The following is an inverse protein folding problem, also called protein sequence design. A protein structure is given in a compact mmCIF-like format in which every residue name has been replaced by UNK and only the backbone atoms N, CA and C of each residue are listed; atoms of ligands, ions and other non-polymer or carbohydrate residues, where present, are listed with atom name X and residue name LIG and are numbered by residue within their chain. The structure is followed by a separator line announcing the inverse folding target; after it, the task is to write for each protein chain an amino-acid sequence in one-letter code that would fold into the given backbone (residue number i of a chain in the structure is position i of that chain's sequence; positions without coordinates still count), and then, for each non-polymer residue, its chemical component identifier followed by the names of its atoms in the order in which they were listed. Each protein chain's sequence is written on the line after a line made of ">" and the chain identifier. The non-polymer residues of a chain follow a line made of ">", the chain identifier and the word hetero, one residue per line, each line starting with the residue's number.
data_IF_251034836261
#
_entry.id   IF_251034836261
#
_cell.length_a   1.000
_cell.length_b   1.000
_cell.length_c   1.000
_cell.angle_alpha   90.00
_cell.angle_beta   90.00
_cell.angle_gamma   90.00
#
_symmetry.space_group_name_H-M   'P 1'
#
loop_
_entity.id
_entity.type
_entity.pdbx_description
1 polymer ?
#
# COMPACT_ATOMS: atom_id res chain seq x y z
N UNK A 1 -81.89 4.05 -60.78
CA UNK A 1 -81.54 4.40 -58.94
C UNK A 1 -81.08 3.10 -58.53
N UNK A 2 -79.82 2.77 -57.98
CA UNK A 2 -78.98 2.16 -57.20
C UNK A 2 -77.42 2.37 -56.44
N UNK A 3 -77.82 3.06 -55.53
CA UNK A 3 -76.46 3.99 -54.81
C UNK A 3 -76.09 2.34 -54.82
N UNK A 4 -74.42 1.76 -54.90
CA UNK A 4 -73.58 1.23 -53.92
C UNK A 4 -72.58 1.98 -52.73
N UNK A 5 -72.21 2.11 -51.65
CA UNK A 5 -71.52 2.44 -50.83
C UNK A 5 -70.02 2.05 -51.30
N UNK A 6 -69.13 3.14 -51.43
CA UNK A 6 -67.89 3.16 -51.50
C UNK A 6 -67.21 3.07 -50.00
N UNK A 7 -66.59 2.17 -49.99
CA UNK A 7 -65.72 1.86 -48.18
C UNK A 7 -64.95 2.59 -48.34
N UNK A 8 -64.53 3.91 -47.53
CA UNK A 8 -62.94 3.92 -47.69
C UNK A 8 -62.16 3.37 -46.23
N UNK A 9 -61.20 2.73 -46.82
CA UNK A 9 -60.43 2.03 -45.91
C UNK A 9 -58.88 3.12 -44.77
N UNK A 10 -59.61 3.73 -43.95
CA UNK A 10 -58.88 4.39 -43.43
C UNK A 10 -57.36 4.03 -42.31
N UNK A 11 -56.13 3.88 -43.17
CA UNK A 11 -54.92 3.70 -42.93
C UNK A 11 -54.44 4.12 -41.62
N UNK A 12 -54.19 3.80 -39.93
CA UNK A 12 -53.86 4.36 -39.47
C UNK A 12 -52.81 4.42 -39.32
N UNK A 13 -51.67 4.88 -39.30
CA UNK A 13 -50.11 4.66 -39.08
C UNK A 13 -50.35 5.26 -37.55
N UNK A 14 -49.55 4.46 -37.02
CA UNK A 14 -49.39 4.37 -35.52
C UNK A 14 -47.70 4.25 -35.66
N UNK A 15 -47.10 6.32 -35.24
CA UNK A 15 -46.07 6.15 -34.97
C UNK A 15 -45.62 5.62 -33.73
N UNK A 16 -45.20 4.75 -33.35
CA UNK A 16 -44.50 4.47 -32.42
C UNK A 16 -43.07 5.17 -32.11
N UNK A 17 -43.51 6.39 -30.99
CA UNK A 17 -42.84 6.93 -29.96
C UNK A 17 -41.80 6.20 -29.23
N UNK A 18 -40.47 5.52 -29.58
CA UNK A 18 -39.93 4.92 -28.71
C UNK A 18 -39.10 6.13 -27.93
N UNK A 19 -40.12 6.03 -26.43
CA UNK A 19 -38.77 6.76 -25.36
C UNK A 19 -37.63 6.24 -25.47
N UNK A 20 -36.47 6.91 -25.81
CA UNK A 20 -35.46 6.60 -25.68
C UNK A 20 -35.10 6.62 -23.76
N UNK A 21 -34.86 5.43 -23.08
CA UNK A 21 -34.30 5.97 -22.06
C UNK A 21 -33.37 6.73 -21.96
N UNK A 22 -33.02 7.98 -21.18
CA UNK A 22 -31.87 8.92 -20.97
C UNK A 22 -30.74 7.67 -20.64
N UNK A 23 -29.54 8.02 -21.21
CA UNK A 23 -28.43 6.76 -22.10
C UNK A 23 -27.89 7.07 -20.27
N UNK A 24 -27.70 5.77 -19.54
CA UNK A 24 -26.72 6.15 -18.05
C UNK A 24 -25.76 6.12 -17.94
N UNK A 25 -25.34 7.68 -17.95
CA UNK A 25 -23.79 7.37 -17.67
C UNK A 25 -22.84 6.50 -16.77
N UNK A 26 -21.81 6.55 -17.17
CA UNK A 26 -21.03 5.26 -16.82
C UNK A 26 -19.71 6.07 -15.80
N UNK A 27 -20.21 5.70 -14.27
CA UNK A 27 -18.81 6.31 -13.30
C UNK A 27 -17.93 4.94 -13.71
N UNK A 28 -16.70 5.63 -13.59
CA UNK A 28 -15.40 4.36 -13.37
C UNK A 28 -14.56 4.92 -12.60
N UNK A 29 -12.98 4.35 -11.80
CA UNK A 29 -12.66 5.06 -11.06
C UNK A 29 -10.92 5.20 -11.71
N UNK A 30 -10.45 6.38 -11.47
CA UNK A 30 -8.81 6.30 -12.44
C UNK A 30 -7.96 6.81 -11.27
N UNK A 31 -6.88 6.58 -11.38
CA UNK A 31 -5.75 6.04 -10.63
C UNK A 31 -4.57 6.91 -11.66
N UNK A 32 -4.35 7.86 -10.68
CA UNK A 32 -3.20 8.42 -11.59
C UNK A 32 -1.73 8.67 -10.10
N UNK A 33 -0.60 8.08 -10.72
CA UNK A 33 0.49 8.80 -9.97
C UNK A 33 1.92 9.05 -10.95
N UNK A 34 2.68 10.17 -10.52
CA UNK A 34 3.72 10.68 -10.73
C UNK A 34 4.73 10.95 -9.43
N UNK A 35 5.86 10.07 -9.99
CA UNK A 35 6.97 10.19 -9.51
C UNK A 35 7.78 11.55 -9.67
N UNK A 36 8.03 12.31 -8.68
CA UNK A 36 9.04 13.83 -9.17
C UNK A 36 10.12 13.54 -9.16
N UNK A 37 10.79 12.60 -8.63
CA UNK A 37 12.09 12.45 -8.41
C UNK A 37 12.76 11.51 -9.82
N UNK A 38 11.84 10.90 -10.73
CA UNK A 38 12.37 9.91 -11.36
C UNK A 38 11.42 10.70 -12.88
N UNK A 39 10.70 11.70 -12.93
CA UNK A 39 9.49 12.35 -13.73
C UNK A 39 8.31 11.35 -14.20
N UNK A 40 8.81 10.23 -14.06
CA UNK A 40 7.75 8.84 -14.10
C UNK A 40 5.72 9.14 -13.80
N UNK A 41 5.10 8.66 -14.70
CA UNK A 41 3.86 9.27 -14.73
C UNK A 41 3.33 7.14 -15.16
N UNK A 42 2.24 7.04 -14.37
CA UNK A 42 0.92 6.30 -14.66
C UNK A 42 -0.10 6.07 -14.21
N UNK A 43 -1.04 6.27 -15.36
CA UNK A 43 -2.96 5.76 -15.42
C UNK A 43 -3.36 4.80 -15.65
N UNK A 44 -3.99 4.42 -14.13
CA UNK A 44 -4.62 3.03 -14.74
C UNK A 44 -6.37 3.52 -14.43
N UNK A 45 -7.33 2.64 -15.11
CA UNK A 45 -8.41 3.17 -15.47
C UNK A 45 -9.65 1.85 -14.75
N UNK A 46 -10.40 1.69 -13.78
CA UNK A 46 -11.53 0.91 -13.22
C UNK A 46 -13.10 1.04 -13.57
N UNK A 47 -13.62 -0.32 -13.91
CA UNK A 47 -14.64 -0.06 -13.78
C UNK A 47 -15.27 -0.58 -12.76
N UNK A 48 -16.51 -0.53 -12.33
CA UNK A 48 -17.50 -0.75 -11.37
C UNK A 48 -17.03 -1.75 -10.80
N UNK A 49 -16.93 -2.94 -11.87
CA UNK A 49 -16.49 -3.89 -11.12
C UNK A 49 -14.99 -4.19 -10.74
N UNK A 50 -14.31 -3.49 -10.68
CA UNK A 50 -12.85 -3.07 -10.19
C UNK A 50 -11.60 -4.01 -11.67
N UNK A 51 -12.41 -3.86 -12.52
CA UNK A 51 -11.50 -4.74 -13.46
C UNK A 51 -10.80 -3.02 -14.30
N UNK A 52 -9.30 -3.32 -14.80
CA UNK A 52 -8.39 -2.78 -15.31
C UNK A 52 -9.15 -2.35 -16.84
N UNK A 53 -9.48 -1.17 -17.25
CA UNK A 53 -10.41 -0.73 -18.72
C UNK A 53 -9.08 0.04 -19.09
N UNK A 54 -8.20 0.77 -18.42
CA UNK A 54 -6.95 1.50 -19.40
C UNK A 54 -5.85 1.69 -18.27
N UNK A 55 -4.99 1.75 -19.31
CA UNK A 55 -3.70 1.66 -18.41
C UNK A 55 -2.66 2.76 -19.50
N UNK A 56 -1.77 3.08 -19.04
CA UNK A 56 -1.15 3.85 -20.01
C UNK A 56 0.66 4.30 -19.11
N UNK A 57 1.78 4.34 -19.15
CA UNK A 57 2.83 4.82 -18.71
C UNK A 57 3.01 6.64 -18.96
N UNK A 58 2.15 7.04 -18.79
CA UNK A 58 1.59 8.51 -19.66
C UNK A 58 0.70 9.68 -18.62
N UNK A 59 1.09 10.80 -18.65
CA UNK A 59 0.30 11.48 -17.90
C UNK A 59 -1.21 11.95 -18.63
N UNK A 60 -1.22 11.06 -20.10
CA UNK A 60 -2.27 10.57 -20.42
C UNK A 60 -2.55 9.53 -21.28
N UNK A 61 -4.17 9.13 -20.75
CA UNK A 61 -4.76 7.75 -21.59
C UNK A 61 -5.58 8.14 -22.51
N UNK A 62 -5.26 7.66 -23.81
CA UNK A 62 -5.89 8.15 -25.06
C UNK A 62 -6.23 7.04 -26.20
N UNK A 63 -5.90 5.73 -25.40
CA UNK A 63 -6.07 4.68 -26.57
C UNK A 63 -7.03 3.39 -26.09
N UNK A 64 -7.26 2.35 -26.52
CA UNK A 64 -8.21 1.46 -26.43
C UNK A 64 -9.25 2.29 -26.00
N UNK A 65 -9.88 1.34 -24.77
CA UNK A 65 -11.05 2.48 -24.26
C UNK A 65 -11.36 3.63 -24.52
N UNK A 66 -10.24 4.51 -24.25
CA UNK A 66 -10.30 5.84 -24.67
C UNK A 66 -10.05 6.56 -25.46
N UNK A 67 -10.04 6.29 -26.44
CA UNK A 67 -9.51 6.62 -27.78
C UNK A 67 -10.33 7.51 -28.48
N UNK A 68 -12.06 7.69 -28.04
CA UNK A 68 -12.81 8.55 -28.35
C UNK A 68 -12.63 9.60 -27.41
N UNK A 69 -12.67 9.15 -25.88
CA UNK A 69 -12.78 9.96 -24.54
C UNK A 69 -11.53 9.92 -23.70
N UNK A 70 -10.77 11.22 -24.28
CA UNK A 70 -9.62 10.51 -23.43
C UNK A 70 -9.28 11.23 -22.09
N UNK A 71 -8.71 10.56 -21.47
CA UNK A 71 -8.30 11.52 -19.86
C UNK A 71 -6.68 11.60 -19.90
N UNK A 72 -6.79 13.05 -19.38
CA UNK A 72 -5.49 13.67 -19.01
C UNK A 72 -5.24 14.35 -17.81
N UNK A 73 -4.31 14.24 -17.02
CA UNK A 73 -3.70 14.69 -15.74
C UNK A 73 -2.89 16.00 -15.83
N UNK A 74 -3.41 17.17 -15.16
CA UNK A 74 -2.26 17.86 -15.46
C UNK A 74 -1.84 18.41 -13.65
N UNK A 75 -0.98 18.11 -13.53
CA UNK A 75 -0.58 18.50 -11.79
C UNK A 75 0.52 19.16 -11.58
N UNK A 76 0.22 20.25 -11.28
CA UNK A 76 1.49 20.87 -10.38
C UNK A 76 2.22 20.66 -8.96
N UNK A 77 3.18 21.30 -8.84
CA UNK A 77 4.70 20.84 -7.64
C UNK A 77 3.08 20.85 -6.65
N UNK A 78 2.36 21.16 -5.89
CA UNK A 78 1.14 21.62 -5.36
C UNK A 78 0.30 20.84 -5.02
N UNK A 79 0.19 19.32 -6.19
CA UNK A 79 -0.49 18.50 -6.22
C UNK A 79 -1.80 19.10 -6.60
N UNK A 80 -1.72 20.13 -7.00
CA UNK A 80 -3.25 20.46 -7.56
C UNK A 80 -3.59 20.39 -9.13
N UNK A 81 -4.10 21.08 -9.69
CA UNK A 81 -4.56 21.24 -11.25
C UNK A 81 -5.74 21.03 -11.65
N UNK A 82 -5.86 20.60 -12.58
CA UNK A 82 -6.99 19.74 -13.38
C UNK A 82 -6.97 18.34 -14.17
N UNK A 83 -7.90 17.87 -14.44
CA UNK A 83 -8.62 16.65 -14.47
C UNK A 83 -8.67 16.53 -16.28
N UNK A 84 -8.27 16.20 -17.42
CA UNK A 84 -8.99 16.81 -18.77
C UNK A 84 -9.84 15.75 -19.19
N UNK A 85 -11.14 15.44 -19.15
CA UNK A 85 -12.02 14.58 -19.77
C UNK A 85 -12.80 14.80 -20.70
N UNK A 86 -12.01 13.99 -22.31
CA UNK A 86 -12.98 14.24 -23.54
C UNK A 86 -12.66 15.84 -24.07
N UNK A 87 -11.94 16.44 -23.37
CA UNK A 87 -11.51 17.80 -23.55
C UNK A 87 -11.93 18.93 -22.98
N UNK A 88 -12.58 18.30 -21.92
CA UNK A 88 -13.47 19.28 -20.93
C UNK A 88 -12.42 19.44 -19.57
N UNK A 89 -11.79 20.58 -19.34
CA UNK A 89 -11.42 20.49 -18.05
C UNK A 89 -12.06 20.53 -16.76
N UNK A 90 -11.55 19.42 -15.64
CA UNK A 90 -12.31 19.58 -14.03
C UNK A 90 -10.98 20.41 -13.52
N UNK A 91 -11.31 20.74 -12.36
CA UNK A 91 -10.30 21.24 -10.79
C UNK A 91 -9.87 19.66 -10.19
N UNK A 92 -9.06 19.34 -9.82
CA UNK A 92 -8.49 18.35 -9.01
C UNK A 92 -9.33 18.60 -7.33
N UNK A 93 -10.17 18.21 -6.82
CA UNK A 93 -10.63 18.55 -6.16
C UNK A 93 -11.53 17.06 -5.21
N UNK A 94 -11.31 16.74 -3.94
CA UNK A 94 -12.21 15.80 -3.44
C UNK A 94 -14.23 15.79 -3.22
N UNK A 95 -14.51 17.00 -3.99
CA UNK A 95 -15.87 17.41 -4.12
C UNK A 95 -16.51 17.75 -5.31
N UNK A 96 -17.14 17.11 -5.40
CA UNK A 96 -17.81 17.58 -6.92
C UNK A 96 -18.06 18.67 -7.33
N UNK A 97 -18.84 19.61 -6.40
CA UNK A 97 -19.24 20.96 -6.68
C UNK A 97 -18.57 22.07 -6.68
N UNK A 98 -17.28 21.44 -6.11
CA UNK A 98 -15.68 22.19 -6.83
C UNK A 98 -14.98 21.80 -7.68
N UNK A 99 -15.10 21.14 -8.10
CA UNK A 99 -14.47 20.14 -9.60
C UNK A 99 -15.11 20.35 -10.78
N UNK A 100 -16.79 20.50 -10.07
CA UNK A 100 -17.74 20.85 -11.25
C UNK A 100 -17.75 19.31 -11.89
N UNK A 101 -17.71 18.37 -11.17
CA UNK A 101 -17.94 16.96 -11.89
C UNK A 101 -17.30 15.57 -10.64
N UNK A 102 -15.83 15.33 -11.32
CA UNK A 102 -15.38 14.71 -10.68
C UNK A 102 -15.05 14.54 -9.67
N UNK A 103 -14.39 13.51 -8.55
CA UNK A 103 -14.12 13.60 -6.95
C UNK A 103 -12.76 12.91 -7.15
N UNK A 104 -11.59 13.99 -7.06
CA UNK A 104 -10.60 13.11 -6.56
C UNK A 104 -10.04 13.51 -5.29
N UNK A 105 -9.93 12.56 -4.22
CA UNK A 105 -8.42 12.33 -3.51
C UNK A 105 -7.37 12.54 -3.77
N UNK A 106 -6.31 13.05 -2.94
CA UNK A 106 -4.74 12.85 -3.02
C UNK A 106 -4.25 12.56 -1.89
N UNK A 107 -2.84 11.77 -2.45
CA UNK A 107 -1.82 11.06 -1.36
C UNK A 107 -0.52 12.20 -2.38
N UNK A 108 0.25 12.83 -1.28
CA UNK A 108 1.37 13.34 -1.81
C UNK A 108 2.27 13.94 -0.96
N UNK A 109 3.84 13.72 -1.30
CA UNK A 109 4.93 14.55 -0.65
C UNK A 109 5.68 15.21 -1.73
N UNK A 110 6.81 15.50 -1.21
CA UNK A 110 8.06 16.27 -2.37
C UNK A 110 8.24 15.33 -3.44
N UNK A 111 8.34 13.87 -3.75
CA UNK A 111 8.53 13.07 -4.27
C UNK A 111 7.67 12.29 -4.90
N UNK A 112 6.77 12.20 -4.48
CA UNK A 112 5.67 11.46 -5.11
C UNK A 112 4.47 12.32 -5.10
N UNK A 113 2.93 12.05 -5.72
CA UNK A 113 1.85 12.16 -5.60
C UNK A 113 0.92 11.31 -6.39
N UNK A 114 -0.14 10.69 -5.89
CA UNK A 114 -1.12 10.00 -6.32
C UNK A 114 -2.56 10.83 -5.90
N UNK A 115 -3.36 10.48 -6.82
CA UNK A 115 -5.06 10.79 -7.33
C UNK A 115 -5.32 9.63 -7.40
N UNK A 116 -6.78 9.29 -6.42
CA UNK A 116 -7.74 8.83 -6.49
C UNK A 116 -9.14 9.40 -7.15
N UNK A 117 -9.91 9.13 -8.41
CA UNK A 117 -10.60 9.90 -8.98
C UNK A 117 -11.99 9.56 -9.53
N UNK A 118 -12.67 9.34 -9.21
CA UNK A 118 -13.96 9.21 -9.35
C UNK A 118 -14.79 10.02 -10.86
N UNK A 119 -14.67 9.49 -12.00
CA UNK A 119 -15.27 10.16 -13.04
C UNK A 119 -16.22 9.61 -13.98
N UNK A 120 -16.56 10.45 -14.47
CA UNK A 120 -18.14 10.25 -14.96
C UNK A 120 -18.26 10.67 -16.33
N UNK A 121 -17.79 9.25 -17.78
CA UNK A 121 -17.91 9.56 -18.96
C UNK A 121 -19.26 9.46 -19.59
N UNK A 122 -19.10 9.58 -20.99
CA UNK A 122 -20.30 9.73 -21.66
C UNK A 122 -21.24 8.38 -21.74
N UNK A 123 -22.21 8.47 -21.59
CA UNK A 123 -23.11 7.41 -21.95
C UNK A 123 -22.81 6.46 -22.90
N UNK A 124 -22.09 6.72 -23.76
CA UNK A 124 -21.68 5.39 -24.98
C UNK A 124 -20.43 5.16 -24.36
N UNK A 125 -19.71 5.80 -23.49
CA UNK A 125 -18.26 4.81 -23.19
C UNK A 125 -18.64 3.85 -22.71
N UNK A 126 -17.97 2.48 -23.08
CA UNK A 126 -17.78 1.25 -22.82
C UNK A 126 -16.50 0.80 -22.17
N UNK A 127 -16.18 0.85 -21.18
CA UNK A 127 -15.20 -0.10 -20.49
C UNK A 127 -14.92 -1.02 -20.29
N UNK A 128 -14.42 -1.82 -21.66
CA UNK A 128 -14.02 -3.28 -21.55
C UNK A 128 -13.01 -3.88 -20.93
N UNK A 129 -12.87 -4.69 -20.47
CA UNK A 129 -11.82 -5.37 -19.51
C UNK A 129 -10.32 -5.39 -20.45
N UNK A 130 -9.19 -4.95 -19.74
CA UNK A 130 -8.14 -5.21 -20.72
C UNK A 130 -7.23 -6.46 -20.04
N UNK A 131 -6.01 -7.15 -20.71
CA UNK A 131 -5.10 -7.24 -20.19
C UNK A 131 -3.70 -6.75 -20.31
N UNK A 132 -2.60 -7.17 -19.19
CA UNK A 132 -1.42 -6.61 -19.14
C UNK A 132 -0.59 -7.22 -19.14
N UNK A 133 -0.69 -8.74 -19.56
CA UNK A 133 0.34 -9.22 -19.67
C UNK A 133 1.52 -9.04 -20.46
N UNK A 134 2.97 -9.24 -20.17
CA UNK A 134 4.20 -8.80 -20.74
C UNK A 134 4.00 -6.97 -20.84
N UNK A 135 3.52 -6.47 -20.09
CA UNK A 135 3.60 -4.91 -20.47
C UNK A 135 4.52 -4.35 -19.25
N UNK A 136 5.69 -3.94 -19.77
CA UNK A 136 6.24 -3.41 -18.38
C UNK A 136 5.80 -2.39 -17.38
N UNK A 137 5.65 -2.63 -16.22
CA UNK A 137 5.92 -1.35 -15.62
C UNK A 137 6.13 -0.18 -15.46
N UNK A 138 4.79 1.13 -15.27
CA UNK A 138 5.61 1.88 -15.35
C UNK A 138 6.16 2.07 -13.99
N UNK A 139 6.27 2.02 -13.05
CA UNK A 139 7.38 2.48 -11.86
C UNK A 139 8.33 1.25 -11.63
N UNK A 140 9.20 1.04 -11.14
CA UNK A 140 10.57 -0.18 -10.56
C UNK A 140 10.04 -1.21 -9.67
N UNK A 141 10.41 -2.32 -10.09
CA UNK A 141 9.96 -3.37 -8.81
C UNK A 141 9.13 -4.71 -9.56
N UNK A 142 8.57 -5.43 -9.31
CA UNK A 142 8.13 -6.60 -9.92
C UNK A 142 6.43 -6.21 -9.32
N UNK A 143 6.47 -5.03 -9.72
CA UNK A 143 4.38 -4.13 -9.54
C UNK A 143 4.43 -4.06 -10.71
N UNK A 144 3.40 -5.16 -11.08
CA UNK A 144 2.99 -4.72 -12.53
C UNK A 144 1.64 -3.69 -12.59
N UNK A 145 0.91 -3.44 -13.71
CA UNK A 145 -0.15 -1.95 -13.26
C UNK A 145 -1.27 -2.07 -12.29
N UNK A 146 -1.15 -2.84 -11.00
CA UNK A 146 -1.70 -3.18 -9.94
C UNK A 146 -1.25 -3.07 -9.01
N UNK A 147 -0.24 -2.40 -8.31
CA UNK A 147 0.27 -2.08 -7.43
C UNK A 147 -0.39 -0.65 -6.72
N UNK A 148 -1.16 0.02 -7.59
CA UNK A 148 -2.20 0.71 -7.89
C UNK A 148 -3.33 0.26 -6.95
N UNK A 149 -3.63 -0.73 -7.07
CA UNK A 149 -4.55 -1.44 -5.95
C UNK A 149 -4.16 -2.08 -4.53
N UNK A 150 -3.30 -1.47 -4.17
CA UNK A 150 -2.16 -1.83 -2.89
C UNK A 150 -1.94 -0.06 -2.32
N UNK A 151 -1.52 0.51 -2.95
CA UNK A 151 -1.29 2.20 -2.94
C UNK A 151 -2.20 2.79 -3.05
N UNK A 152 -3.38 2.27 -3.27
CA UNK A 152 -5.12 2.68 -3.31
C UNK A 152 -6.63 2.12 -2.70
N UNK A 153 -5.55 0.88 -2.14
CA UNK A 153 -6.41 0.13 -0.92
C UNK A 153 -5.93 0.32 0.38
N UNK A 154 -4.94 0.89 0.20
CA UNK A 154 -4.88 2.02 1.75
C UNK A 154 -5.86 2.56 2.16
N UNK A 155 -6.37 2.91 0.69
CA UNK A 155 -8.03 3.84 1.12
C UNK A 155 -9.12 2.36 0.62
N UNK A 156 -8.17 1.56 1.07
CA UNK A 156 -10.17 0.42 1.60
C UNK A 156 -9.91 0.66 3.34
N UNK A 157 -10.35 1.53 4.00
CA UNK A 157 -10.68 2.61 5.30
C UNK A 157 -11.14 1.63 6.23
N UNK A 158 -11.50 0.23 5.89
CA UNK A 158 -12.33 -0.87 6.91
C UNK A 158 -11.46 -1.72 8.28
N UNK A 159 -9.92 -1.47 7.36
CA UNK A 159 -8.87 -1.85 8.45
C UNK A 159 -7.93 -0.76 9.45
N UNK A 160 -8.38 0.32 9.46
CA UNK A 160 -8.30 1.46 10.23
C UNK A 160 -8.44 1.25 11.61
N UNK A 161 -7.65 0.95 12.69
CA UNK A 161 -7.84 0.62 14.20
C UNK A 161 -7.36 2.11 14.72
N UNK A 162 -7.68 2.46 15.34
CA UNK A 162 -6.73 2.55 16.58
C UNK A 162 -6.23 2.09 17.51
N UNK A 163 -4.57 2.36 16.85
CA UNK A 163 -3.82 1.18 17.14
C UNK A 163 -3.30 1.85 18.56
N UNK A 164 -3.16 0.99 19.43
CA UNK A 164 -2.71 0.82 21.03
C UNK A 164 -1.61 0.17 20.61
N UNK A 165 -0.43 1.49 20.75
CA UNK A 165 1.00 1.64 20.66
C UNK A 165 2.04 0.57 21.57
N UNK A 166 0.88 0.02 22.51
CA UNK A 166 1.63 -0.83 23.71
C UNK A 166 1.11 -2.45 23.13
N UNK A 167 1.04 -2.95 22.01
CA UNK A 167 1.56 -4.38 21.39
C UNK A 167 2.93 -4.69 21.76
N UNK A 168 3.86 -4.41 22.20
CA UNK A 168 4.87 -5.09 22.64
C UNK A 168 4.94 -5.69 23.66
N UNK A 169 5.14 -7.43 23.17
CA UNK A 169 5.61 -8.83 24.46
C UNK A 169 6.77 -7.95 25.01
N UNK A 170 6.70 -8.11 26.56
CA UNK A 170 7.27 -7.48 26.95
C UNK A 170 9.00 -8.48 27.12
N UNK A 171 9.83 -8.04 26.32
CA UNK A 171 10.78 -8.70 26.61
C UNK A 171 11.49 -8.47 28.18
N UNK A 172 12.04 -9.62 28.87
CA UNK A 172 12.37 -9.31 30.56
C UNK A 172 13.48 -8.17 30.26
N UNK A 173 13.22 -7.31 30.64
CA UNK A 173 14.66 -6.23 31.28
C UNK A 173 15.77 -6.73 31.71
N UNK A 174 15.38 -8.34 31.94
CA UNK A 174 16.43 -8.80 32.81
C UNK A 174 17.46 -9.83 31.85
N UNK A 175 18.84 -9.34 31.27
CA UNK A 175 19.65 -9.98 31.12
C UNK A 175 20.89 -9.41 30.91
N UNK A 176 20.70 -7.72 30.43
CA UNK A 176 21.58 -7.04 30.33
C UNK A 176 23.16 -6.89 31.23
N UNK A 177 22.47 -7.48 32.65
CA UNK A 177 23.37 -7.48 33.95
C UNK A 177 24.48 -8.94 33.71
N UNK A 178 24.91 -9.59 32.78
CA UNK A 178 25.52 -10.66 32.73
C UNK A 178 26.79 -10.28 32.25
N UNK A 179 26.72 -9.08 31.30
CA UNK A 179 28.35 -8.75 31.48
C UNK A 179 29.04 -8.16 32.50
N UNK A 180 28.75 -7.78 33.82
CA UNK A 180 29.05 -7.30 34.73
C UNK A 180 29.39 -9.02 35.75
N UNK A 181 29.46 -10.17 35.29
CA UNK A 181 29.97 -11.50 36.03
C UNK A 181 31.31 -11.51 35.78
N UNK A 182 32.31 -10.96 35.19
CA UNK A 182 33.47 -11.28 34.97
C UNK A 182 34.48 -12.46 35.82
N UNK A 183 33.88 -12.69 36.72
CA UNK A 183 33.89 -13.75 37.65
C UNK A 183 33.00 -14.79 38.81
N UNK A 184 32.32 -14.99 37.95
CA UNK A 184 31.62 -15.55 38.13
C UNK A 184 32.13 -17.17 37.58
N UNK A 185 32.08 -18.44 38.85
CA UNK A 185 33.38 -19.76 38.42
C UNK A 185 31.62 -20.31 37.52
N UNK A 186 32.37 -20.59 35.89
CA UNK A 186 31.34 -21.05 35.05
C UNK A 186 31.34 -22.60 35.12
N UNK A 187 30.06 -23.13 35.88
CA UNK A 187 29.78 -24.30 36.19
C UNK A 187 28.41 -24.44 35.30
N UNK A 188 28.51 -25.13 34.47
CA UNK A 188 27.39 -25.73 34.03
C UNK A 188 25.96 -24.51 33.69
N UNK A 189 26.14 -23.26 33.45
CA UNK A 189 25.22 -22.89 33.17
C UNK A 189 24.39 -22.77 31.65
N UNK A 190 22.81 -22.47 32.21
CA UNK A 190 22.12 -22.70 30.88
C UNK A 190 22.03 -21.63 30.14
N UNK A 191 22.08 -20.71 29.17
CA UNK A 191 21.56 -19.21 28.76
C UNK A 191 20.86 -19.30 27.77
N UNK A 192 20.04 -18.79 28.19
CA UNK A 192 19.06 -18.30 26.96
C UNK A 192 19.28 -17.28 25.58
N UNK A 193 19.18 -17.36 24.79
CA UNK A 193 19.16 -16.40 23.74
C UNK A 193 17.68 -16.18 22.80
N UNK A 194 17.94 -15.06 21.92
CA UNK A 194 17.03 -15.29 20.59
C UNK A 194 17.91 -15.39 19.52
N UNK A 195 18.11 -16.20 18.19
CA UNK A 195 19.13 -15.75 17.46
C UNK A 195 17.94 -15.54 15.95
N UNK A 196 18.92 -15.36 14.98
CA UNK A 196 18.08 -15.17 13.85
C UNK A 196 17.73 -16.67 12.90
N UNK A 197 16.78 -16.78 12.33
CA UNK A 197 16.53 -17.86 11.40
C UNK A 197 17.05 -17.16 10.13
N UNK A 198 17.83 -18.14 9.13
CA UNK A 198 18.03 -17.61 7.95
C UNK A 198 16.46 -17.57 6.99
N UNK A 199 16.53 -16.78 6.30
CA UNK A 199 15.16 -17.40 5.70
C UNK A 199 14.91 -15.30 4.84
N UNK A 200 13.63 -15.06 3.96
CA UNK A 200 13.04 -14.09 3.50
C UNK A 200 12.89 -12.73 4.53
N UNK A 201 13.65 -11.64 4.53
CA UNK A 201 13.84 -10.51 5.19
C UNK A 201 12.76 -9.54 3.98
N UNK A 202 11.77 -8.98 4.81
CA UNK A 202 10.97 -7.81 4.06
C UNK A 202 10.72 -6.55 4.82
N UNK A 203 10.49 -5.65 4.17
CA UNK A 203 10.21 -4.49 4.35
C UNK A 203 8.45 -4.03 4.58
N UNK A 204 8.44 -3.65 5.77
CA UNK A 204 7.18 -3.14 5.55
C UNK A 204 7.12 -2.15 6.33
N UNK A 205 6.13 -1.14 6.22
CA UNK A 205 5.35 0.15 6.79
C UNK A 205 4.18 0.00 7.27
N UNK A 206 4.16 0.54 8.01
CA UNK A 206 2.95 1.28 9.25
C UNK A 206 2.63 2.99 8.83
N UNK A 207 1.48 3.06 8.37
CA UNK A 207 0.96 4.44 8.41
C UNK A 207 0.29 4.92 9.42
N UNK A 208 0.38 5.95 9.83
CA UNK A 208 -0.46 6.93 10.99
C UNK A 208 -1.08 8.23 10.63
N UNK A 209 -1.90 8.15 10.92
CA UNK A 209 -2.62 9.78 10.79
C UNK A 209 -1.90 10.63 12.22
N UNK A 210 -0.78 11.83 11.56
CA UNK A 210 -0.13 12.40 12.92
C UNK A 210 -1.06 13.61 13.28
N UNK A 211 -2.09 14.65 13.14
CA UNK A 211 -2.62 15.99 12.72
C UNK A 211 -4.14 15.02 13.24
N UNK A 212 -4.70 16.13 13.54
CA UNK A 212 -6.34 16.21 13.20
C UNK A 212 -6.28 16.44 11.72
N UNK A 213 -7.95 16.02 11.30
CA UNK A 213 -8.56 16.90 10.48
C UNK A 213 -8.77 18.61 10.28
N UNK A 214 -8.35 18.95 9.78
CA UNK A 214 -8.15 20.03 9.55
C UNK A 214 -8.61 20.60 8.17
N UNK A 215 -10.12 21.11 8.45
CA UNK A 215 -10.84 21.96 7.59
C UNK A 215 -10.59 22.91 6.78
N UNK A 216 -10.33 23.21 5.65
CA UNK A 216 -9.87 24.77 4.60
C UNK A 216 -11.41 26.12 4.90
N UNK A 217 -12.34 25.13 4.70
CA UNK A 217 -13.23 25.97 4.77
C UNK A 217 -12.92 27.08 3.44
N UNK A 218 -13.94 28.29 3.40
CA UNK A 218 -14.06 29.66 2.85
C UNK A 218 -12.62 29.84 2.46
N UNK A 219 -11.06 29.51 2.93
CA UNK A 219 -10.27 30.00 2.58
C UNK A 219 -9.56 29.64 1.04
N UNK A 220 -8.81 30.84 0.83
CA UNK A 220 -8.25 30.00 -0.84
C UNK A 220 -7.35 28.67 -0.58
N UNK A 221 -6.55 28.69 0.45
CA UNK A 221 -5.71 27.49 1.29
C UNK A 221 -5.36 27.70 2.68
N UNK A 222 -5.55 26.48 2.74
CA UNK A 222 -4.87 26.37 4.11
C UNK A 222 -3.89 25.35 4.77
N UNK A 223 -3.37 25.21 5.90
CA UNK A 223 -2.43 24.21 6.04
C UNK A 223 -2.46 23.23 6.79
N UNK A 224 -1.56 22.22 7.20
CA UNK A 224 -1.43 21.10 8.66
C UNK A 224 -0.08 20.99 8.65
N UNK A 225 0.34 21.21 10.05
CA UNK A 225 1.84 21.01 10.29
C UNK A 225 1.73 19.95 11.13
N UNK A 226 2.97 19.44 11.55
CA UNK A 226 3.55 18.46 12.56
C UNK A 226 4.81 19.09 12.92
N UNK A 227 4.98 19.27 14.34
CA UNK A 227 5.98 20.20 14.59
C UNK A 227 6.84 19.33 16.03
N UNK A 228 7.83 19.85 16.24
CA UNK A 228 8.87 18.82 17.18
C UNK A 228 8.82 18.63 18.12
N UNK A 229 7.69 19.04 18.88
CA UNK A 229 6.98 18.81 20.36
C UNK A 229 6.23 18.03 20.44
N UNK A 230 6.14 17.06 19.17
CA UNK A 230 5.10 15.88 19.53
C UNK A 230 6.08 14.72 19.04
N UNK A 231 6.76 13.95 20.00
CA UNK A 231 7.36 13.17 19.61
C UNK A 231 6.68 11.51 19.86
N UNK A 232 6.33 10.61 18.92
CA UNK A 232 5.97 9.47 18.37
C UNK A 232 6.99 8.43 18.41
N UNK A 233 6.56 7.49 19.35
CA UNK A 233 7.77 6.17 19.47
C UNK A 233 6.83 5.14 18.62
N UNK A 234 7.89 4.43 17.60
CA UNK A 234 7.45 3.30 16.88
C UNK A 234 8.39 2.08 17.91
N UNK A 235 8.02 1.02 17.99
CA UNK A 235 8.35 0.16 19.21
C UNK A 235 7.94 -1.31 18.28
N UNK A 236 9.34 -2.36 18.35
CA UNK A 236 9.53 -3.51 17.42
C UNK A 236 8.03 -4.21 18.03
N UNK A 237 7.42 -4.79 17.30
CA UNK A 237 6.43 -6.18 17.33
C UNK A 237 6.72 -7.98 17.41
N UNK A 238 6.15 -8.71 18.27
CA UNK A 238 6.60 -10.32 18.02
C UNK A 238 5.47 -11.23 18.55
N UNK A 239 5.79 -11.48 17.17
CA UNK A 239 4.87 -13.28 17.32
C UNK A 239 4.48 -14.14 18.85
N UNK A 240 5.64 -13.85 18.94
CA UNK A 240 6.10 -14.70 20.36
C UNK A 240 7.17 -14.33 21.40
N UNK A 241 6.96 -14.45 22.11
CA UNK A 241 8.17 -13.83 23.39
C UNK A 241 9.50 -14.05 23.15
N UNK A 242 9.97 -12.77 22.92
CA UNK A 242 11.41 -13.05 22.90
C UNK A 242 12.13 -13.29 24.35
N UNK A 243 13.06 -14.03 24.24
CA UNK A 243 14.21 -14.41 25.23
C UNK A 243 14.81 -13.07 25.38
N UNK A 244 15.26 -12.58 24.24
CA UNK A 244 16.22 -11.51 24.17
C UNK A 244 15.84 -10.71 22.82
N UNK A 245 16.46 -9.08 23.44
CA UNK A 245 16.19 -8.39 21.75
C UNK A 245 17.10 -8.78 21.05
N UNK A 246 16.92 -8.40 19.83
CA UNK A 246 18.12 -8.40 18.32
C UNK A 246 18.00 -7.64 17.29
N UNK A 247 19.10 -7.31 16.90
CA UNK A 247 19.00 -6.79 15.49
C UNK A 247 19.00 -7.96 14.38
N UNK A 248 19.38 -9.11 14.69
CA UNK A 248 19.10 -9.76 13.80
C UNK A 248 20.11 -9.46 12.34
N UNK A 249 21.67 -8.66 12.68
CA UNK A 249 22.48 -7.58 12.13
C UNK A 249 21.72 -7.15 11.02
N UNK A 250 20.16 -6.44 11.25
CA UNK A 250 19.48 -5.68 10.63
C UNK A 250 19.83 -4.66 11.07
N UNK A 251 19.74 -2.91 10.36
CA UNK A 251 19.81 -1.66 10.53
C UNK A 251 18.46 -1.31 11.12
N UNK A 252 17.81 -2.13 12.23
CA UNK A 252 16.39 -2.24 13.01
C UNK A 252 16.69 -1.39 14.66
N UNK A 253 16.03 -0.78 15.37
CA UNK A 253 15.96 -0.31 16.44
C UNK A 253 14.97 -0.73 17.41
N UNK A 254 15.06 -1.07 18.54
CA UNK A 254 13.63 -1.67 19.67
C UNK A 254 12.46 -0.31 19.55
N UNK A 255 13.09 0.79 19.61
CA UNK A 255 12.43 2.06 19.02
C UNK A 255 12.99 3.39 18.75
N UNK A 256 11.92 4.12 18.18
CA UNK A 256 12.81 5.12 17.34
C UNK A 256 11.64 6.57 17.78
N UNK A 257 11.79 7.50 17.64
CA UNK A 257 11.53 8.72 18.19
C UNK A 257 11.81 9.72 17.11
N UNK A 258 10.49 10.58 16.17
CA UNK A 258 11.18 11.77 15.57
C UNK A 258 10.50 13.21 15.98
N UNK A 259 11.46 14.23 15.85
CA UNK A 259 11.01 15.63 15.93
C UNK A 259 11.34 16.61 14.67
N UNK A 260 10.34 16.21 13.60
CA UNK A 260 10.72 16.95 12.45
C UNK A 260 9.35 17.73 12.05
N UNK A 261 9.58 19.03 11.66
CA UNK A 261 8.31 19.52 11.07
C UNK A 261 7.88 19.50 9.88
N UNK A 262 6.66 18.80 9.40
CA UNK A 262 6.12 18.85 8.00
C UNK A 262 4.81 19.47 8.01
N UNK A 263 4.52 19.80 6.67
CA UNK A 263 3.53 21.29 6.37
C UNK A 263 3.26 20.73 5.03
N UNK A 264 1.48 20.13 5.02
CA UNK A 264 0.48 20.16 4.37
C UNK A 264 -0.05 21.30 3.47
N UNK A 265 -0.10 21.42 2.06
CA UNK A 265 -1.30 22.47 1.98
C UNK A 265 -2.65 22.17 1.23
N UNK A 266 -3.75 22.46 1.28
CA UNK A 266 -5.08 22.19 1.25
C UNK A 266 -5.48 23.53 0.38
N UNK A 267 -6.22 23.42 -0.86
CA UNK A 267 -7.44 24.53 -1.31
C UNK A 267 -8.51 24.42 -0.32
N UNK A 268 -9.02 25.51 -0.88
CA UNK A 268 -10.58 25.73 -0.74
C UNK A 268 -11.63 24.70 -0.54
N UNK A 269 -11.79 24.89 0.39
CA UNK A 269 -13.50 23.58 1.40
C UNK A 269 -12.85 22.18 1.22
N UNK A 270 -11.39 21.65 0.88
CA UNK A 270 -10.79 20.57 1.23
C UNK A 270 -10.66 20.27 2.36
N UNK A 271 -10.77 19.15 3.36
CA UNK A 271 -10.35 18.46 4.12
C UNK A 271 -8.70 17.93 4.31
N UNK A 272 -7.77 18.25 4.72
CA UNK A 272 -6.52 17.92 4.82
C UNK A 272 -5.25 17.09 6.07
N UNK A 273 -4.96 16.50 6.37
CA UNK A 273 -4.15 16.02 7.44
C UNK A 273 -2.82 15.42 6.78
N UNK A 274 -1.84 15.00 7.84
CA UNK A 274 -0.66 14.85 7.86
C UNK A 274 -0.31 13.69 8.01
N UNK A 275 -0.20 12.28 7.53
CA UNK A 275 0.32 11.13 8.00
C UNK A 275 2.04 10.91 7.69
N UNK A 276 2.41 9.62 8.68
CA UNK A 276 3.66 9.46 8.60
C UNK A 276 3.56 8.15 8.40
N UNK A 277 4.43 7.42 7.48
CA UNK A 277 4.80 5.68 6.83
C UNK A 277 5.60 5.25 7.58
N UNK A 278 5.84 5.14 9.09
CA UNK A 278 6.86 4.50 9.45
C UNK A 278 7.79 2.65 8.94
N UNK A 279 9.12 3.07 8.36
CA UNK A 279 9.57 2.08 7.57
C UNK A 279 10.03 0.81 8.90
N UNK A 280 9.46 -0.32 8.77
CA UNK A 280 9.96 -1.79 9.70
C UNK A 280 10.98 -2.42 8.88
N UNK A 281 11.26 -3.63 9.11
CA UNK A 281 11.70 -4.72 8.97
C UNK A 281 11.34 -6.07 9.94
N UNK A 282 10.70 -6.99 8.29
CA UNK A 282 9.92 -7.99 9.41
C UNK A 282 11.21 -9.31 9.37
N UNK A 283 11.79 -10.05 10.33
CA UNK A 283 12.71 -11.28 10.09
C UNK A 283 11.84 -12.34 11.04
N UNK A 284 12.43 -13.65 10.66
CA UNK A 284 12.46 -14.51 11.56
C UNK A 284 13.72 -14.92 12.63
N UNK A 285 13.04 -14.96 13.78
CA UNK A 285 13.76 -15.58 14.54
C UNK A 285 13.23 -16.77 15.67
N UNK A 286 14.38 -17.56 16.13
CA UNK A 286 14.23 -18.56 17.48
C UNK A 286 14.52 -18.07 18.54
N UNK A 287 14.02 -18.91 19.59
CA UNK A 287 14.89 -18.71 20.75
C UNK A 287 15.56 -19.61 20.85
N UNK A 288 16.95 -19.94 21.49
CA UNK A 288 17.93 -20.79 21.93
C UNK A 288 18.42 -21.05 23.34
N UNK A 289 18.82 -22.53 23.71
CA UNK A 289 19.29 -22.83 24.87
C UNK A 289 20.35 -23.49 24.56
N UNK A 290 21.53 -22.95 25.20
CA UNK A 290 22.85 -23.43 25.28
C UNK A 290 23.11 -23.45 26.90
N UNK A 291 23.76 -24.94 26.60
CA UNK A 291 24.29 -25.58 27.89
C UNK A 291 26.05 -25.83 28.01
N UNK A 292 26.64 -24.92 28.31
CA UNK A 292 28.23 -24.57 28.49
C UNK A 292 28.65 -26.23 28.72
N UNK A 293 28.19 -27.18 29.29
CA UNK A 293 28.50 -28.52 30.16
C UNK A 293 27.69 -29.70 29.10
N UNK A 294 27.29 -29.49 27.92
CA UNK A 294 27.34 -30.52 26.64
C UNK A 294 28.13 -29.94 26.16
N UNK A 295 29.08 -31.43 25.76
CA UNK A 295 30.22 -31.19 24.94
C UNK A 295 30.06 -32.14 23.82
N UNK A 296 28.69 -32.65 23.49
CA UNK A 296 28.16 -32.54 21.91
C UNK A 296 27.99 -30.91 21.00
N UNK A 297 28.05 -30.97 20.28
CA UNK A 297 28.21 -29.83 19.13
C UNK A 297 27.51 -28.58 19.69
N UNK A 298 28.03 -28.03 20.23
CA UNK A 298 27.99 -26.77 21.63
C UNK A 298 26.62 -26.38 22.11
N UNK A 299 25.69 -27.84 22.68
CA UNK A 299 24.74 -27.73 23.73
C UNK A 299 23.63 -27.21 23.47
N UNK A 300 23.35 -26.91 21.92
CA UNK A 300 22.30 -25.65 21.54
C UNK A 300 20.84 -26.05 21.44
N UNK A 301 20.01 -25.74 22.23
CA UNK A 301 18.70 -26.41 21.66
C UNK A 301 17.93 -25.53 21.47
N UNK A 302 16.91 -25.48 19.95
CA UNK A 302 15.70 -24.63 19.54
C UNK A 302 15.09 -24.75 20.91
N UNK A 303 14.24 -23.78 21.44
CA UNK A 303 13.26 -23.63 22.06
C UNK A 303 11.99 -23.15 21.33
N UNK A 304 11.35 -24.05 20.76
CA UNK A 304 9.81 -24.04 19.98
C UNK A 304 10.23 -24.21 18.55
N UNK A 305 9.29 -23.16 18.18
CA UNK A 305 9.50 -22.67 16.57
C UNK A 305 9.83 -21.54 16.30
N UNK A 306 10.67 -21.25 15.01
CA UNK A 306 10.67 -19.72 14.70
C UNK A 306 9.77 -18.78 14.27
N UNK A 307 9.45 -17.47 15.03
CA UNK A 307 8.60 -16.24 15.16
C UNK A 307 8.89 -15.53 14.35
N UNK A 308 8.21 -14.06 14.24
CA UNK A 308 8.82 -13.44 13.59
C UNK A 308 8.52 -11.84 14.38
N UNK A 309 9.81 -10.78 13.98
CA UNK A 309 9.59 -9.89 14.50
C UNK A 309 9.61 -8.73 13.69
N UNK A 310 8.69 -7.59 13.93
CA UNK A 310 8.62 -6.69 13.14
C UNK A 310 9.05 -5.62 13.77
N UNK A 311 10.48 -4.98 13.40
CA UNK A 311 11.24 -3.82 14.25
C UNK A 311 11.17 -2.39 13.32
N UNK A 312 10.96 -1.19 13.66
CA UNK A 312 11.40 -0.19 13.34
C UNK A 312 12.90 -0.50 12.45
N UNK A 313 12.72 0.55 11.78
CA UNK A 313 14.03 0.68 11.06
C UNK A 313 14.90 1.90 11.89
N UNK A 314 16.23 1.04 12.47
CA UNK A 314 17.16 2.48 12.70
C UNK A 314 17.40 3.77 12.33
N UNK A 315 17.16 5.07 12.89
CA UNK A 315 17.11 6.10 13.03
C UNK A 315 15.96 6.96 12.03
N UNK A 316 14.73 5.88 11.71
CA UNK A 316 13.64 6.06 10.86
C UNK A 316 14.10 5.82 9.50
N UNK A 317 14.97 4.96 8.90
CA UNK A 317 15.57 4.67 7.75
C UNK A 317 14.21 4.35 6.78
N UNK A 318 14.27 5.35 5.46
CA UNK A 318 12.81 4.35 4.10
C UNK A 318 12.02 5.17 4.84
N UNK A 319 11.58 6.01 5.98
CA UNK A 319 10.26 6.08 6.65
C UNK A 319 10.28 7.85 6.20
N UNK A 320 8.75 8.48 5.57
CA UNK A 320 8.48 10.15 5.50
C UNK A 320 6.74 10.13 5.69
N UNK A 321 7.09 11.25 5.71
CA UNK A 321 5.51 12.47 6.05
C UNK A 321 5.25 12.14 4.70
N UNK A 322 3.64 12.48 4.35
CA UNK A 322 3.05 12.45 3.57
C UNK A 322 1.51 13.26 3.74
N UNK A 323 0.67 14.16 3.03
CA UNK A 323 -0.20 14.47 3.13
C UNK A 323 -1.24 14.04 2.38
N UNK A 324 -2.44 14.18 3.12
CA UNK A 324 -3.61 13.35 2.04
C UNK A 324 -4.56 14.21 2.56
N UNK A 325 -5.77 14.35 1.28
CA UNK A 325 -6.60 15.21 1.21
C UNK A 325 -7.58 14.60 0.79
N UNK A 326 -9.13 14.56 1.11
CA UNK A 326 -10.36 13.95 1.32
C UNK A 326 -10.78 13.17 2.03
N UNK A 327 -9.77 11.86 2.38
CA UNK A 327 -9.83 10.43 2.85
C UNK A 327 -8.85 10.75 4.08
N UNK A 328 -9.59 11.99 4.93
CA UNK A 328 -8.47 11.52 6.27
C UNK A 328 -9.23 11.43 7.38
N UNK A 329 -8.26 10.57 8.04
CA UNK A 329 -8.90 9.59 9.34
C UNK A 329 -9.32 10.35 10.58
N UNK A 330 -9.30 9.58 11.65
CA UNK A 330 -8.94 10.46 12.95
C UNK A 330 -7.34 9.88 13.41
N UNK A 331 -6.93 11.45 13.86
CA UNK A 331 -5.04 11.25 14.57
C UNK A 331 -5.18 10.34 15.20
N UNK A 332 -4.23 9.44 15.04
CA UNK A 332 -4.01 8.05 16.17
C UNK A 332 -4.40 6.84 14.75
N UNK A 333 -4.90 7.03 14.09
CA UNK A 333 -5.47 5.89 13.19
C UNK A 333 -4.39 5.59 12.05
N UNK A 334 -4.15 4.19 12.12
CA UNK A 334 -2.94 4.02 11.27
C UNK A 334 -3.66 2.14 10.63
N UNK A 335 -2.72 1.78 9.74
CA UNK A 335 -2.63 0.23 9.03
C UNK A 335 -1.36 -0.13 8.72
N UNK A 336 -1.23 -1.37 8.10
CA UNK A 336 0.09 -1.69 8.49
C UNK A 336 -0.02 -2.18 6.46
N UNK A 337 1.26 -1.92 5.94
CA UNK A 337 1.34 -2.11 4.27
C UNK A 337 2.17 -3.50 4.44
N UNK A 338 2.05 -4.18 3.98
CA UNK A 338 3.21 -5.50 3.91
C UNK A 338 3.33 -6.24 2.69
N UNK A 339 3.27 -4.60 1.80
CA UNK A 339 3.89 -5.01 0.59
C UNK A 339 5.48 -4.45 0.44
N UNK A 340 6.14 -4.37 1.24
CA UNK A 340 7.48 -3.96 1.02
C UNK A 340 8.37 -4.89 0.11
N UNK A 341 9.26 -4.32 0.01
CA UNK A 341 10.16 -4.89 -1.20
C UNK A 341 10.68 -5.87 0.14
N UNK A 342 11.43 -6.64 -0.83
CA UNK A 342 12.43 -8.19 0.07
C UNK A 342 13.27 -7.52 0.45
N UNK A 343 14.07 -7.91 1.89
CA UNK A 343 15.29 -6.97 2.14
C UNK A 343 14.83 -6.44 3.50
N UNK A 344 16.33 -5.50 3.99
CA UNK A 344 16.21 -4.86 5.08
C UNK A 344 16.65 -3.72 4.51
N UNK A 345 17.09 -2.45 5.61
CA UNK A 345 17.08 -0.89 5.20
C UNK A 345 18.42 -0.83 4.47
N UNK A 346 19.31 -2.08 4.63
CA UNK A 346 20.43 -2.47 3.84
C UNK A 346 20.06 -2.86 2.47
N UNK A 347 19.50 -3.16 1.96
CA UNK A 347 18.67 -3.53 0.73
C UNK A 347 19.54 -5.15 0.95
N UNK A 348 19.28 -6.22 -0.10
CA UNK A 348 19.31 -7.46 -0.84
C UNK A 348 20.73 -7.80 -0.65
N UNK A 349 21.97 -7.26 -0.67
CA UNK A 349 22.99 -7.79 -1.03
C UNK A 349 24.19 -8.12 0.46
N UNK A 350 23.62 -7.82 1.25
CA UNK A 350 24.32 -8.01 3.18
C UNK A 350 24.59 -9.09 3.18
N UNK A 351 23.48 -10.08 2.99
CA UNK A 351 23.38 -11.76 3.62
C UNK A 351 24.09 -12.55 2.51
N UNK A 352 25.60 -12.80 2.25
CA UNK A 352 26.08 -12.69 1.05
C UNK A 352 25.85 -14.16 0.47
N UNK A 353 25.28 -13.67 -0.70
CA UNK A 353 25.35 -14.65 -1.57
C UNK A 353 25.66 -16.12 -1.78
N UNK A 354 24.35 -16.51 -1.72
CA UNK A 354 23.60 -17.39 -1.78
C UNK A 354 22.54 -17.16 -2.30
N UNK A 355 22.28 -16.98 -3.70
CA UNK A 355 21.37 -16.53 -4.70
C UNK A 355 19.94 -18.10 -4.30
N UNK A 356 19.59 -18.10 -3.56
CA UNK A 356 18.29 -18.95 -3.55
C UNK A 356 16.83 -18.09 -4.19
N UNK A 357 16.99 -18.48 -5.09
CA UNK A 357 15.91 -18.51 -6.17
C UNK A 357 15.32 -19.28 -5.66
N UNK A 358 13.58 -18.86 -5.23
CA UNK A 358 12.59 -20.23 -4.42
C UNK A 358 12.54 -21.28 -5.98
N UNK A 359 12.47 -20.84 -6.84
CA UNK A 359 11.97 -21.62 -7.85
C UNK A 359 13.32 -22.86 -8.47
N UNK A 360 14.76 -23.49 -8.17
CA UNK A 360 15.14 -23.81 -7.93
C UNK A 360 15.83 -24.40 -6.93
N UNK A 361 15.75 -24.76 -5.80
CA UNK A 361 16.27 -25.73 -4.72
C UNK A 361 15.20 -27.01 -4.67
N UNK A 362 15.80 -27.82 -5.14
CA UNK A 362 15.58 -29.23 -5.07
C UNK A 362 15.57 -29.98 -3.78
N UNK A 363 16.32 -29.04 -2.77
CA UNK A 363 16.61 -29.50 -1.54
C UNK A 363 15.38 -29.57 -0.70
N UNK A 364 14.36 -29.03 -0.96
CA UNK A 364 12.94 -28.92 0.35
C UNK A 364 12.23 -30.11 -0.46
N UNK A 365 12.19 -30.66 -1.82
CA UNK A 365 11.19 -32.23 -1.58
C UNK A 365 12.08 -33.47 -1.18
N UNK A 366 12.97 -33.54 -0.25
CA UNK A 366 12.80 -34.79 0.56
C UNK A 366 12.56 -34.81 1.94
N UNK A 367 11.80 -33.96 2.22
CA UNK A 367 10.88 -34.26 3.56
C UNK A 367 9.22 -34.64 3.20
N UNK A 368 8.78 -34.85 1.77
CA UNK A 368 7.48 -35.75 1.41
C UNK A 368 7.60 -37.12 0.81
N UNK A 369 8.60 -37.52 1.19
CA UNK A 369 8.52 -39.29 0.66
C UNK A 369 7.93 -40.12 1.49
N UNK A 370 6.49 -40.14 1.78
CA UNK A 370 6.24 -41.27 1.80
C UNK A 370 4.16 -41.31 1.99
N UNK A 371 3.36 -41.06 1.10
CA UNK A 371 2.29 -41.63 0.85
C UNK A 371 1.38 -41.51 -0.09
N UNK A 372 1.74 -42.05 -1.51
CA UNK A 372 0.24 -42.66 -2.48
C UNK A 372 -0.28 -42.07 -2.97
N UNK A 373 0.07 -42.01 -4.51
CA UNK A 373 -1.01 -42.10 -5.35
C UNK A 373 -2.65 -40.79 -5.77
N UNK A 374 -2.14 -40.23 -6.96
CA UNK A 374 -3.22 -39.99 -8.00
C UNK A 374 -3.44 -38.70 -8.05
N UNK A 375 -3.08 -37.95 -8.61
CA UNK A 375 -4.05 -36.42 -9.42
C UNK A 375 -3.63 -35.88 -9.50
N UNK A 376 -3.70 -35.08 -11.08
CA UNK A 376 -2.76 -33.64 -11.14
C UNK A 376 -3.49 -32.36 -10.92
N UNK A 377 -2.20 -31.54 -9.94
CA UNK A 377 -2.06 -30.62 -9.68
C UNK A 377 -0.81 -29.90 -10.36
N UNK A 378 -1.03 -28.89 -11.30
CA UNK A 378 -0.29 -27.71 -12.20
C UNK A 378 -0.39 -27.24 -11.00
N UNK A 379 0.94 -26.94 -10.09
CA UNK A 379 1.29 -25.90 -9.37
C UNK A 379 1.96 -24.69 -10.33
N UNK A 380 1.23 -24.02 -9.92
CA UNK A 380 1.29 -22.62 -10.68
C UNK A 380 2.34 -21.86 -9.86
N UNK A 381 4.08 -21.79 -10.26
CA UNK A 381 4.52 -20.51 -9.64
C UNK A 381 4.07 -19.25 -9.53
#
# INVERSE_FOLDING_TARGET
>A
MRLGPLLASTVTVFSSIALALPAKNTTINVLYRHDRDDQKHGIAAFNSAKQLIGYTCDYTLDHGNFAAEHIQFKVDKQSTGEIVIGGKAYAIHSKAEHSGGPTCNRIYNHKMVELDCTVTMDAKFVGRPISINGTQPCFGGDLTAFDLRQGVRVIDTSQAKKVDRSSSVQVPETLDGLDELENVDKRCLVQSTTDPVKGVVQQQYFAEQYTKNIQCGSASSCSASVTDSTSYTFTFTATAQLTKWINAGFSVAKSWSEGASYTCGGGKDETLCVWYNGAHTRYAVENMKYNYCDTSVWGASIEGGPFDVTSPNSNGQGSYYYCVVGTCRDKGQGYWNYNGRYGGPNGPDDLGDEGVNPCTDSSILEAAGAMAVGGDAEASC
#
